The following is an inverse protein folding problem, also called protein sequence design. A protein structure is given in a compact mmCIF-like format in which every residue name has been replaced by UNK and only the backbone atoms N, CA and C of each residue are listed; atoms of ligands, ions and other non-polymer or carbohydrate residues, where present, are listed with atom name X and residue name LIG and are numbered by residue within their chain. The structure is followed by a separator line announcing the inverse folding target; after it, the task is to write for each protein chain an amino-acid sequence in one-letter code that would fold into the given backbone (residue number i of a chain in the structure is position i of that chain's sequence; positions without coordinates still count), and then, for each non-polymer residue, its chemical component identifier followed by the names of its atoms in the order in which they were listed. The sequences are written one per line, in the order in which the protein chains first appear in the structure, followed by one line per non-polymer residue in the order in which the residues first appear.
data_IF_580858234595
#
_entry.id   IF_580858234595
#
_cell.length_a   1.000
_cell.length_b   1.000
_cell.length_c   1.000
_cell.angle_alpha   90.00
_cell.angle_beta   90.00
_cell.angle_gamma   90.00
#
_symmetry.space_group_name_H-M   'P 1'
#
loop_
_entity.id
_entity.type
_entity.pdbx_description
1 polymer ?
#
# COMPACT_ATOMS: atom_id res chain seq x y z
N UNK A 1 2.38 -6.72 7.90
CA UNK A 1 3.45 -7.15 8.41
C UNK A 1 3.47 -8.97 8.94
N UNK A 2 2.66 -9.38 9.40
CA UNK A 2 3.05 -10.41 9.88
C UNK A 2 2.78 -11.68 9.16
N UNK A 3 1.87 -11.35 7.54
CA UNK A 3 1.90 -12.38 6.57
C UNK A 3 3.31 -12.45 6.26
N UNK A 4 4.37 -11.76 5.42
CA UNK A 4 5.49 -10.76 5.09
C UNK A 4 6.23 -12.16 6.00
N UNK A 5 6.38 -11.93 7.17
CA UNK A 5 7.18 -12.53 7.93
C UNK A 5 7.00 -14.35 7.95
N UNK A 6 5.76 -14.78 8.00
CA UNK A 6 5.10 -16.36 8.10
C UNK A 6 5.76 -16.56 6.56
N UNK A 7 4.91 -16.13 5.74
CA UNK A 7 4.99 -16.69 4.59
C UNK A 7 6.14 -16.59 3.40
N UNK A 8 6.89 -15.84 3.65
CA UNK A 8 7.91 -15.25 2.82
C UNK A 8 9.61 -14.98 3.72
N UNK A 9 9.57 -14.54 4.80
CA UNK A 9 11.05 -14.46 5.56
C UNK A 9 11.06 -16.06 6.09
N UNK A 10 10.49 -16.58 6.86
CA UNK A 10 10.84 -18.07 7.22
C UNK A 10 11.03 -18.69 6.43
N UNK A 11 10.38 -18.82 5.39
CA UNK A 11 10.70 -20.08 3.85
C UNK A 11 11.86 -19.74 3.41
N UNK A 12 12.72 -17.98 3.62
CA UNK A 12 13.57 -17.70 3.08
C UNK A 12 14.71 -18.02 3.87
N UNK A 13 14.76 -18.17 5.60
CA UNK A 13 15.39 -18.88 6.29
C UNK A 13 14.97 -20.29 6.54
N UNK A 14 14.97 -20.78 5.25
CA UNK A 14 14.97 -22.84 5.69
C UNK A 14 13.82 -23.13 6.58
N UNK A 15 13.04 -22.84 6.99
CA UNK A 15 11.43 -23.28 8.02
C UNK A 15 10.43 -23.86 7.00
N UNK A 16 10.20 -25.22 6.78
CA UNK A 16 9.17 -25.48 6.88
C UNK A 16 8.84 -26.05 5.40
N UNK A 17 10.40 -26.05 4.70
CA UNK A 17 10.25 -26.08 3.18
C UNK A 17 9.73 -27.33 2.81
N UNK A 18 9.76 -28.28 3.30
CA UNK A 18 8.68 -29.90 2.67
C UNK A 18 7.70 -29.60 2.95
N UNK A 19 6.99 -28.95 3.67
CA UNK A 19 6.01 -28.33 4.20
C UNK A 19 5.20 -28.08 3.38
N UNK A 20 5.75 -26.78 3.06
CA UNK A 20 4.88 -25.34 1.97
C UNK A 20 5.19 -26.12 0.66
N UNK A 21 6.14 -26.92 0.30
CA UNK A 21 6.17 -27.43 -0.90
C UNK A 21 4.70 -28.53 -1.53
N UNK A 22 4.20 -29.27 -0.25
CA UNK A 22 3.82 -29.76 -0.79
C UNK A 22 2.45 -29.16 -0.55
N UNK A 23 1.91 -28.07 0.06
CA UNK A 23 1.24 -27.70 0.41
C UNK A 23 0.65 -26.23 -0.21
N UNK A 24 0.41 -26.25 -1.72
CA UNK A 24 0.16 -25.24 -2.12
C UNK A 24 -1.10 -23.90 -1.92
N UNK A 25 -1.91 -24.41 -1.02
CA UNK A 25 -2.82 -23.51 -0.35
C UNK A 25 -2.24 -22.50 0.40
N UNK A 26 -0.96 -22.79 1.00
CA UNK A 26 -0.29 -21.90 1.34
C UNK A 26 0.23 -20.59 0.70
N UNK A 27 0.41 -20.48 -0.37
CA UNK A 27 1.22 -19.53 -1.27
C UNK A 27 -0.50 -19.50 -1.87
N UNK A 28 -1.64 -19.94 -2.03
CA UNK A 28 -2.91 -19.29 -2.25
C UNK A 28 -3.09 -18.41 -1.25
N UNK A 29 -3.01 -18.46 0.08
CA UNK A 29 -3.79 -17.81 1.11
C UNK A 29 -2.65 -16.57 1.08
N UNK A 30 -1.15 -16.29 1.08
CA UNK A 30 -0.54 -16.01 1.25
C UNK A 30 -0.37 -14.57 0.24
N UNK A 31 -0.91 -14.92 -1.09
CA UNK A 31 -0.99 -14.05 -2.14
C UNK A 31 -2.38 -13.44 -2.28
N UNK A 32 -3.51 -14.08 -1.42
CA UNK A 32 -4.82 -13.44 -1.42
C UNK A 32 -4.60 -12.27 -0.41
N UNK A 33 -4.33 -13.00 1.10
CA UNK A 33 -3.78 -11.87 2.04
C UNK A 33 -3.11 -10.63 1.76
N UNK A 34 -2.15 -10.94 0.81
CA UNK A 34 -0.96 -10.25 0.75
C UNK A 34 -1.89 -8.92 -0.75
N UNK A 35 -2.44 -9.26 -1.90
CA UNK A 35 -2.93 -8.52 -2.41
C UNK A 35 -4.50 -7.94 -1.61
N UNK A 36 -4.81 -7.97 -0.55
CA UNK A 36 -5.93 -7.60 0.35
C UNK A 36 -5.42 -6.33 0.96
N UNK A 37 -4.47 -6.98 1.58
CA UNK A 37 -3.77 -5.88 2.46
C UNK A 37 -3.42 -4.60 1.86
N UNK A 38 -2.73 -5.02 1.05
CA UNK A 38 -1.96 -3.84 -0.16
C UNK A 38 -2.94 -3.03 -0.68
N UNK A 39 -4.43 -3.81 -1.26
CA UNK A 39 -5.40 -2.59 -1.42
C UNK A 39 -6.16 -2.13 -0.60
N UNK A 40 -6.03 -2.74 0.73
CA UNK A 40 -7.20 -1.63 1.50
C UNK A 40 -6.19 -0.56 2.13
N UNK A 41 -4.69 -1.11 2.03
CA UNK A 41 -3.98 0.19 2.58
C UNK A 41 -3.92 1.40 1.35
N UNK A 42 -4.03 0.75 0.07
CA UNK A 42 -3.70 2.20 -0.93
C UNK A 42 -5.30 3.36 -0.51
N UNK A 43 -6.43 2.52 -0.24
CA UNK A 43 -7.72 2.66 -0.41
C UNK A 43 -7.64 3.16 0.94
N UNK A 44 -7.72 3.04 2.31
CA UNK A 44 -7.40 3.95 3.68
C UNK A 44 -6.47 5.14 3.30
N UNK A 45 -5.57 5.07 3.17
CA UNK A 45 -4.77 6.31 2.85
C UNK A 45 -5.77 7.68 1.81
N UNK A 46 -6.37 6.57 0.65
CA UNK A 46 -6.70 7.83 -0.10
C UNK A 46 -8.30 8.41 0.90
N UNK A 47 -8.59 7.41 1.76
CA UNK A 47 -9.67 7.82 2.77
C UNK A 47 -9.46 8.96 3.41
N UNK A 48 -7.98 8.56 4.10
CA UNK A 48 -7.55 9.96 4.79
C UNK A 48 -7.17 11.13 4.25
N UNK A 49 -6.96 11.21 3.03
CA UNK A 49 -6.76 12.50 2.26
C UNK A 49 -7.82 12.97 1.95
N UNK A 50 -9.26 12.44 1.56
CA UNK A 50 -10.40 12.84 1.38
C UNK A 50 -10.86 13.46 2.44
N UNK A 51 -10.76 12.53 3.45
CA UNK A 51 -11.54 13.15 5.21
C UNK A 51 -10.59 14.47 5.27
N UNK A 52 -8.96 14.49 5.52
CA UNK A 52 -8.69 15.90 5.38
C UNK A 52 -8.85 17.19 4.16
N UNK A 53 -9.03 16.96 3.35
CA UNK A 53 -9.71 18.05 2.34
C UNK A 53 -10.93 18.19 2.70
N UNK A 54 -11.71 17.32 2.86
CA UNK A 54 -13.02 17.91 3.44
C UNK A 54 -13.71 18.72 4.90
N UNK A 55 -12.61 18.22 5.78
CA UNK A 55 -12.59 18.79 6.71
C UNK A 55 -11.85 20.59 6.83
N UNK A 56 -10.79 21.00 5.86
CA UNK A 56 -11.00 21.53 5.59
C UNK A 56 -11.27 22.80 4.67
N UNK A 57 -11.60 22.07 3.24
CA UNK A 57 -12.35 23.07 2.59
C UNK A 57 -14.03 23.19 2.34
N UNK A 58 -14.26 21.86 3.03
CA UNK A 58 -16.02 21.92 3.19
C UNK A 58 -16.42 21.63 4.81
N UNK A 59 -16.15 21.94 6.33
CA UNK A 59 -16.10 21.86 7.33
C UNK A 59 -17.43 21.55 7.88
N UNK A 60 -18.38 22.27 6.84
CA UNK A 60 -20.24 22.38 7.35
C UNK A 60 -20.37 20.71 6.71
N UNK A 61 -19.87 20.73 5.79
CA UNK A 61 -20.63 19.34 5.37
C UNK A 61 -19.53 17.96 5.78
N UNK A 62 -18.45 17.80 6.88
CA UNK A 62 -17.80 17.00 7.55
C UNK A 62 -18.83 16.21 7.76
N UNK A 63 -19.85 16.56 8.68
CA UNK A 63 -20.34 15.72 9.91
C UNK A 63 -21.45 14.50 9.04
N UNK A 64 -21.99 15.22 7.56
CA UNK A 64 -22.60 14.72 6.84
C UNK A 64 -22.07 13.85 6.22
N UNK A 65 -20.78 13.64 5.40
CA UNK A 65 -19.96 12.78 5.18
C UNK A 65 -19.22 11.86 5.82
N UNK A 66 -18.86 11.95 7.05
CA UNK A 66 -17.93 11.47 8.11
C UNK A 66 -18.86 10.77 9.48
N UNK A 67 -20.38 10.63 9.40
CA UNK A 67 -20.97 9.95 9.99
C UNK A 67 -20.58 8.84 10.23
N UNK A 68 -20.85 8.42 11.65
CA UNK A 68 -20.75 7.09 11.91
C UNK A 68 -21.14 5.83 11.02
N UNK A 69 -22.33 6.07 10.44
CA UNK A 69 -22.83 4.98 9.89
C UNK A 69 -21.92 5.29 8.35
N UNK A 70 -21.99 6.45 8.05
CA UNK A 70 -21.50 6.40 6.83
C UNK A 70 -19.62 5.92 6.83
N UNK A 71 -19.21 5.97 7.49
CA UNK A 71 -17.64 5.26 8.15
C UNK A 71 -17.72 4.15 7.81
N UNK A 72 -18.41 3.41 8.64
CA UNK A 72 -19.44 1.76 8.61
C UNK A 72 -19.18 1.36 7.06
N UNK A 73 -20.28 1.74 6.80
CA UNK A 73 -20.14 1.17 4.94
C UNK A 73 -19.31 1.76 4.00
N UNK A 74 -18.63 3.11 3.49
CA UNK A 74 -17.02 2.97 3.29
C UNK A 74 -15.92 1.73 3.67
N UNK A 75 -16.13 1.47 4.75
CA UNK A 75 -14.91 0.70 4.99
C UNK A 75 -15.42 -0.96 4.97
N UNK A 76 -16.70 -1.25 4.94
CA UNK A 76 -17.02 -2.27 4.64
C UNK A 76 -16.99 -2.47 3.21
N UNK A 77 -17.57 -1.36 2.19
CA UNK A 77 -17.23 -1.60 0.23
C UNK A 77 -15.35 -1.73 0.48
N UNK A 78 -14.75 -0.82 1.46
CA UNK A 78 -12.81 -1.27 1.20
C UNK A 78 -12.33 -2.28 1.34
N UNK A 79 -13.46 -3.35 2.15
CA UNK A 79 -12.94 -4.64 2.62
C UNK A 79 -13.69 -5.66 1.79
N UNK A 80 -14.27 -5.22 0.83
CA UNK A 80 -14.97 -5.94 -0.27
C UNK A 80 -13.90 -5.73 -1.45
N UNK A 81 -13.95 -4.61 -2.30
CA UNK A 81 -13.14 -4.31 -2.99
C UNK A 81 -11.49 -4.73 -2.65
N UNK A 82 -10.99 -4.45 -1.69
CA UNK A 82 -9.63 -5.26 -1.55
C UNK A 82 -9.39 -6.86 -1.37
N UNK A 83 -10.96 -7.34 -1.00
CA UNK A 83 -11.09 -8.87 -0.81
C UNK A 83 -10.93 -9.39 -2.07
N UNK A 84 -11.83 -8.59 -3.22
CA UNK A 84 -11.97 -8.63 -4.68
C UNK A 84 -10.81 -9.27 -5.44
N UNK A 85 -9.76 -7.72 -4.91
CA UNK A 85 -8.50 -8.11 -5.76
C UNK A 85 -7.35 -9.16 -5.16
N UNK A 86 -7.46 -9.33 -3.94
CA UNK A 86 -6.46 -10.67 -3.47
C UNK A 86 -7.26 -11.92 -4.26
N UNK A 87 -8.64 -12.23 -3.66
CA UNK A 87 -8.93 -13.16 -4.66
C UNK A 87 -8.96 -13.74 -5.78
N UNK A 88 -8.56 -12.70 -6.60
CA UNK A 88 -8.20 -12.59 -7.91
C UNK A 88 -6.93 -13.08 -8.21
N UNK A 89 -5.71 -13.09 -7.28
CA UNK A 89 -4.48 -13.65 -7.45
C UNK A 89 -4.48 -15.07 -7.17
N UNK A 90 -5.83 -15.79 -6.81
CA UNK A 90 -6.04 -17.23 -6.43
C UNK A 90 -6.03 -17.74 -7.97
N UNK A 91 -6.95 -17.39 -8.63
CA UNK A 91 -6.99 -18.14 -10.07
C UNK A 91 -5.66 -18.22 -11.08
N UNK A 92 -4.67 -17.64 -10.78
CA UNK A 92 -3.18 -17.65 -11.22
C UNK A 92 -2.31 -19.08 -11.17
N UNK A 93 -2.81 -19.62 -9.99
CA UNK A 93 -2.33 -20.67 -9.36
C UNK A 93 -0.87 -20.72 -8.83
N UNK A 94 -0.69 -20.02 -7.10
CA UNK A 94 0.63 -19.48 -7.01
C UNK A 94 1.08 -21.03 -6.14
N UNK A 95 2.19 -21.55 -5.88
CA UNK A 95 3.18 -22.76 -5.48
C UNK A 95 4.06 -22.70 -4.62
N UNK A 96 4.87 -22.74 -4.19
CA UNK A 96 6.04 -22.86 -3.03
C UNK A 96 7.15 -23.18 -4.75
N UNK A 97 8.02 -21.98 -4.82
CA UNK A 97 9.61 -22.92 -6.17
C UNK A 97 10.56 -22.21 -5.11
N UNK A 98 11.76 -23.17 -5.86
CA UNK A 98 12.87 -22.45 -5.41
C UNK A 98 12.97 -21.47 -6.70
N UNK A 99 13.57 -20.00 -6.18
CA UNK A 99 13.72 -18.99 -7.23
C UNK A 99 14.84 -19.34 -7.93
N UNK A 100 15.06 -19.60 -9.60
CA UNK A 100 16.37 -19.85 -9.54
C UNK A 100 17.33 -18.90 -10.16
N UNK A 101 17.07 -17.50 -9.78
CA UNK A 101 17.33 -15.95 -9.84
C UNK A 101 17.78 -15.95 -8.71
N UNK A 102 17.35 -16.39 -7.56
CA UNK A 102 18.16 -15.82 -6.75
C UNK A 102 18.69 -17.14 -5.47
N UNK A 103 18.12 -18.60 -5.58
CA UNK A 103 18.53 -19.38 -4.84
C UNK A 103 17.12 -19.66 -3.77
N UNK A 104 16.30 -18.63 -3.68
CA UNK A 104 15.41 -18.83 -2.55
C UNK A 104 14.39 -19.48 -2.54
N UNK A 105 13.57 -20.17 -1.14
CA UNK A 105 12.27 -20.74 -1.62
C UNK A 105 11.36 -19.85 -1.32
N UNK A 106 10.42 -19.37 -2.29
CA UNK A 106 9.38 -18.21 -2.55
C UNK A 106 7.96 -18.59 -3.12
N UNK A 107 6.95 -18.33 -2.51
CA UNK A 107 5.92 -18.21 -3.23
C UNK A 107 5.91 -18.01 -4.91
N UNK A 108 5.64 -18.17 -5.31
CA UNK A 108 5.75 -17.84 -7.43
C UNK A 108 4.30 -18.14 -8.16
N UNK A 109 3.81 -17.78 -8.89
CA UNK A 109 2.36 -17.82 -9.76
C UNK A 109 3.33 -18.78 -10.61
N UNK A 110 2.62 -19.69 -10.77
CA UNK A 110 2.40 -20.84 -12.67
C UNK A 110 2.22 -20.36 -13.88
N UNK A 111 1.23 -19.31 -13.51
CA UNK A 111 0.77 -18.84 -14.80
C UNK A 111 1.36 -17.70 -15.24
N UNK A 112 2.13 -17.11 -16.59
CA UNK A 112 2.71 -16.02 -17.23
C UNK A 112 1.68 -14.56 -17.48
N UNK A 113 0.03 -15.24 -16.97
CA UNK A 113 -0.78 -14.10 -17.26
C UNK A 113 -0.90 -13.09 -15.97
N UNK A 114 -0.62 -14.01 -15.15
CA UNK A 114 -0.21 -12.92 -13.88
C UNK A 114 0.12 -11.09 -13.90
N UNK A 115 1.52 -11.26 -14.78
CA UNK A 115 1.81 -10.15 -15.20
C UNK A 115 1.18 -9.18 -15.65
N UNK A 116 -0.17 -9.29 -15.88
CA UNK A 116 -1.33 -8.20 -16.86
C UNK A 116 -1.78 -8.29 -15.37
N UNK A 117 -2.65 -9.12 -14.64
CA UNK A 117 -3.83 -9.10 -13.38
C UNK A 117 -2.55 -7.38 -12.87
N UNK A 118 -0.97 -8.23 -12.35
CA UNK A 118 0.31 -7.08 -11.50
C UNK A 118 -0.29 -5.91 -11.83
N UNK A 119 0.22 -5.51 -13.29
CA UNK A 119 -0.11 -4.42 -13.89
C UNK A 119 -1.32 -3.58 -13.92
N UNK A 120 -2.57 -4.33 -13.73
CA UNK A 120 -3.66 -3.87 -13.87
C UNK A 120 -3.90 -3.52 -12.12
N UNK A 121 -4.21 -4.02 -11.19
CA UNK A 121 -4.13 -3.49 -9.93
C UNK A 121 -3.08 -2.51 -9.53
N UNK A 122 -1.66 -2.61 -9.82
CA UNK A 122 -0.71 -2.04 -9.73
C UNK A 122 -0.26 -0.26 -10.14
N UNK A 123 -0.07 -0.19 -11.20
CA UNK A 123 -0.05 0.41 -11.61
C UNK A 123 -1.25 1.47 -11.92
N UNK A 124 -2.53 0.55 -12.38
CA UNK A 124 -3.31 1.54 -12.91
C UNK A 124 -4.19 1.51 -11.83
N UNK A 125 -4.84 0.81 -10.95
CA UNK A 125 -5.77 1.26 -9.66
C UNK A 125 -4.81 1.31 -8.97
N UNK A 126 -3.74 0.86 -8.09
CA UNK A 126 -2.79 1.87 -7.02
C UNK A 126 -2.56 3.22 -8.27
N UNK A 127 -1.65 3.24 -8.85
CA UNK A 127 -1.36 5.04 -9.55
C UNK A 127 -2.63 5.77 -9.61
N UNK A 128 -3.73 5.21 -10.15
CA UNK A 128 -5.15 6.50 -10.17
C UNK A 128 -5.37 6.77 -8.18
N UNK A 129 -5.38 5.96 -7.62
CA UNK A 129 -5.62 6.16 -6.26
C UNK A 129 -4.36 6.97 -5.52
N UNK A 130 -3.08 6.80 -5.89
CA UNK A 130 -2.05 7.62 -5.13
C UNK A 130 -2.22 8.91 -6.26
N UNK A 131 -2.28 9.07 -7.49
CA UNK A 131 -2.25 10.56 -8.29
C UNK A 131 -3.72 11.43 -7.08
N UNK A 132 -4.42 10.66 -7.04
CA UNK A 132 -5.95 11.00 -6.65
C UNK A 132 -5.53 11.40 -5.33
N UNK A 133 -5.07 11.04 -4.39
CA UNK A 133 -4.71 11.20 -2.91
C UNK A 133 -3.54 12.36 -2.64
N UNK A 134 -2.49 11.90 -3.86
CA UNK A 134 -1.59 13.45 -4.26
C UNK A 134 -2.36 14.82 -4.36
N UNK A 135 -3.30 15.00 -5.19
CA UNK A 135 -4.34 16.14 -5.92
C UNK A 135 -4.51 16.63 -4.27
N UNK A 136 -5.50 15.72 -3.38
CA UNK A 136 -6.38 15.88 -2.35
C UNK A 136 -5.06 16.39 -1.58
N UNK A 137 -4.20 15.84 -0.84
CA UNK A 137 -3.58 16.45 0.06
C UNK A 137 -2.52 17.91 -0.33
N UNK A 138 -2.47 17.90 -1.85
CA UNK A 138 -1.92 19.24 -2.41
C UNK A 138 -3.32 20.38 -2.11
N UNK A 139 -4.63 20.03 -2.49
CA UNK A 139 -5.75 20.93 -2.08
C UNK A 139 -5.61 21.57 -1.18
N UNK A 140 -5.65 20.35 0.31
CA UNK A 140 -5.92 21.01 1.11
C UNK A 140 -4.55 21.49 1.78
N UNK A 141 -3.45 21.45 1.76
CA UNK A 141 -2.24 22.52 2.11
C UNK A 141 -2.51 23.58 1.65
N UNK A 142 -2.93 23.53 0.27
CA UNK A 142 -3.30 25.21 -0.19
C UNK A 142 -3.78 25.60 0.88
N UNK A 143 -5.29 25.38 0.39
CA UNK A 143 -6.22 25.48 1.48
C UNK A 143 -5.67 26.06 2.96
N UNK A 144 -5.35 25.36 3.54
CA UNK A 144 -4.68 25.42 4.80
C UNK A 144 -3.69 26.26 4.84
N UNK A 145 -3.07 26.93 3.91
CA UNK A 145 -2.09 28.27 4.05
C UNK A 145 -2.63 29.77 3.37
N UNK A 146 -3.86 29.34 2.71
CA UNK A 146 -5.06 30.45 2.80
C UNK A 146 -5.37 31.00 4.07
N UNK A 147 -5.96 29.77 4.70
CA UNK A 147 -6.44 30.23 6.33
C UNK A 147 -5.60 30.45 7.04
N UNK A 148 -4.14 30.03 7.32
CA UNK A 148 -3.07 30.35 7.83
C UNK A 148 -2.64 31.74 7.92
N UNK A 149 -2.98 32.99 6.81
CA UNK A 149 -2.82 34.30 6.89
C UNK A 149 -4.13 34.74 8.17
N UNK A 150 -4.61 33.95 8.71
CA UNK A 150 -5.83 34.47 9.58
C UNK A 150 -6.23 33.59 11.06
N UNK A 151 -5.17 32.93 11.41
CA UNK A 151 -5.51 32.06 12.52
C UNK A 151 -4.51 32.02 13.64
N UNK A 152 -4.25 31.39 14.58
CA UNK A 152 -3.58 31.60 15.52
C UNK A 152 -2.88 29.88 16.25
N UNK A 153 -3.47 29.28 15.12
CA UNK A 153 -3.39 27.80 15.80
C UNK A 153 -2.21 27.29 14.44
N UNK A 154 -0.86 28.05 14.79
CA UNK A 154 -0.30 27.40 13.43
C UNK A 154 0.77 26.08 13.89
N UNK A 155 0.54 25.74 14.99
CA UNK A 155 1.68 24.81 14.87
C UNK A 155 0.68 23.43 14.59
N UNK A 156 -0.16 23.17 14.92
CA UNK A 156 -1.09 22.41 14.24
C UNK A 156 -1.45 22.30 12.57
N UNK A 157 -1.29 23.56 11.79
CA UNK A 157 -1.51 23.41 10.42
C UNK A 157 -0.15 23.29 10.11
N UNK A 158 1.16 23.22 10.91
CA UNK A 158 2.21 23.10 10.38
C UNK A 158 2.90 21.08 10.02
N UNK A 159 2.02 20.75 11.40
CA UNK A 159 1.77 19.26 11.40
C UNK A 159 1.64 18.80 10.39
N UNK A 160 0.29 19.52 9.88
CA UNK A 160 -0.77 18.69 8.79
C UNK A 160 0.46 18.87 7.99
N UNK A 161 0.88 19.74 6.97
CA UNK A 161 1.88 19.97 6.36
C UNK A 161 2.97 18.91 6.09
N UNK A 162 3.79 18.60 7.40
CA UNK A 162 4.80 17.99 7.32
C UNK A 162 4.41 16.94 7.11
N UNK A 163 2.86 16.33 7.57
CA UNK A 163 2.19 14.81 7.40
C UNK A 163 1.92 14.79 6.27
N UNK A 164 1.81 15.85 4.91
CA UNK A 164 1.04 15.96 4.13
C UNK A 164 2.35 15.53 3.18
N UNK A 165 3.27 16.09 3.24
CA UNK A 165 5.09 15.78 2.91
C UNK A 165 5.73 14.35 3.28
N UNK A 166 5.08 13.76 3.78
CA UNK A 166 5.92 12.49 4.37
C UNK A 166 4.87 11.29 3.45
N UNK A 167 3.45 11.73 3.72
CA UNK A 167 2.79 10.84 2.93
C UNK A 167 2.95 11.19 1.31
N UNK A 168 3.39 11.77 0.95
CA UNK A 168 3.28 12.02 -0.29
C UNK A 168 4.80 11.28 -1.05
N UNK A 169 5.73 11.46 -0.14
CA UNK A 169 7.09 10.83 -0.65
C UNK A 169 7.07 9.23 -0.41
N UNK A 170 6.20 9.08 0.78
CA UNK A 170 6.18 7.15 1.00
C UNK A 170 5.64 6.83 -0.07
N UNK A 171 4.20 7.53 -0.35
CA UNK A 171 3.09 7.17 -1.85
C UNK A 171 4.06 7.20 -2.58
N UNK A 172 4.75 8.03 -3.35
CA UNK A 172 6.31 8.09 -4.75
C UNK A 172 6.96 6.87 -4.28
N UNK A 173 7.28 6.83 -3.11
CA UNK A 173 8.03 5.29 -2.88
C UNK A 173 8.04 3.88 -3.41
N UNK A 174 6.16 4.16 -3.23
CA UNK A 174 5.52 2.65 -2.98
C UNK A 174 5.33 2.63 -4.54
N UNK A 175 5.14 3.62 -5.65
CA UNK A 175 5.23 3.69 -6.86
C UNK A 175 6.18 3.19 -7.83
N UNK A 176 7.20 3.95 -6.62
CA UNK A 176 8.76 3.34 -7.53
C UNK A 176 8.52 1.97 -7.27
N UNK A 177 8.56 1.11 -6.08
CA UNK A 177 8.51 0.10 -5.56
C UNK A 177 7.82 -0.86 -6.83
N UNK A 178 6.61 -0.83 -7.23
CA UNK A 178 5.84 -1.77 -7.87
C UNK A 178 6.09 -1.33 -9.38
N UNK A 179 6.42 -0.41 -9.68
CA UNK A 179 7.34 -0.14 -11.13
C UNK A 179 8.27 -0.46 -11.16
N UNK A 180 9.66 -0.47 -10.64
CA UNK A 180 10.87 -1.10 -10.70
C UNK A 180 10.89 -2.74 -10.45
N UNK A 181 9.59 -2.98 -9.23
CA UNK A 181 9.48 -4.65 -9.45
C UNK A 181 9.06 -5.40 -10.99
N UNK A 182 7.95 -4.65 -11.31
CA UNK A 182 7.37 -4.82 -12.37
C UNK A 182 8.43 -5.45 -13.69
N UNK A 183 9.30 -4.59 -13.78
CA UNK A 183 10.13 -4.33 -14.31
C UNK A 183 11.69 -5.02 -14.64
N UNK A 184 11.99 -5.32 -13.22
CA UNK A 184 12.88 -6.64 -13.11
C UNK A 184 12.42 -7.52 -12.91
N UNK A 185 11.02 -8.31 -12.55
CA UNK A 185 10.60 -9.39 -12.97
C UNK A 185 10.15 -9.78 -14.54
N UNK A 186 10.14 -9.08 -15.27
CA UNK A 186 9.63 -8.95 -16.44
C UNK A 186 10.31 -9.28 -17.41
N UNK A 187 11.88 -8.10 -17.36
CA UNK A 187 12.67 -8.59 -18.34
C UNK A 187 13.82 -9.26 -17.32
N UNK A 188 13.52 -9.62 -16.15
CA UNK A 188 14.83 -10.44 -15.63
C UNK A 188 16.38 -9.89 -15.42
N UNK A 189 16.48 -9.06 -15.62
CA UNK A 189 17.50 -7.62 -15.30
C UNK A 189 17.89 -7.49 -13.77
N UNK A 190 18.87 -8.82 -13.76
CA UNK A 190 19.45 -9.17 -12.59
C UNK A 190 19.93 -7.81 -11.37
N UNK A 191 20.97 -6.84 -12.57
CA UNK A 191 21.34 -6.52 -12.22
C UNK A 191 20.76 -5.02 -11.28
N UNK A 192 19.46 -4.51 -11.55
CA UNK A 192 18.24 -4.14 -11.53
C UNK A 192 17.81 -4.27 -9.57
N UNK A 193 17.86 -5.38 -9.47
CA UNK A 193 16.96 -6.18 -8.36
C UNK A 193 17.23 -5.64 -7.23
N UNK A 194 18.29 -5.09 -6.70
CA UNK A 194 18.54 -4.43 -5.82
C UNK A 194 17.79 -3.55 -5.17
N UNK A 195 17.70 -2.88 -6.28
CA UNK A 195 17.06 -1.51 -6.56
C UNK A 195 15.41 -1.22 -5.63
N UNK A 196 14.41 -2.61 -6.12
CA UNK A 196 13.04 -2.79 -5.65
C UNK A 196 13.26 -3.37 -4.05
N UNK A 197 14.60 -3.78 -3.83
CA UNK A 197 14.88 -4.29 -2.33
C UNK A 197 14.89 -2.83 -1.04
N UNK A 198 15.59 -2.26 -1.92
CA UNK A 198 16.00 -0.89 -1.12
C UNK A 198 14.09 0.08 -1.32
N UNK A 199 13.59 -0.02 -1.98
CA UNK A 199 13.01 0.83 -2.32
C UNK A 199 11.62 0.37 -1.32
N UNK A 200 11.95 -0.99 -1.28
CA UNK A 200 10.72 -1.81 -0.11
C UNK A 200 10.64 -1.73 0.89
N UNK A 201 11.90 -1.45 1.62
CA UNK A 201 12.59 -1.14 3.23
C UNK A 201 11.98 0.33 2.65
N UNK A 202 12.33 1.05 1.89
CA UNK A 202 12.09 2.62 2.63
C UNK A 202 10.67 3.09 2.60
N UNK A 203 9.52 2.15 1.88
CA UNK A 203 8.39 2.59 1.24
C UNK A 203 7.14 1.85 2.46
N UNK A 204 7.73 0.94 2.79
CA UNK A 204 6.85 0.15 3.83
C UNK A 204 7.36 0.36 5.36
N UNK A 205 8.77 0.14 5.59
CA UNK A 205 9.35 0.18 7.79
C UNK A 205 9.30 1.48 7.39
N UNK A 206 9.97 2.60 6.40
CA UNK A 206 10.03 4.18 7.03
C UNK A 206 8.43 4.73 7.23
N UNK A 207 7.31 4.27 6.70
CA UNK A 207 5.70 4.41 6.36
C UNK A 207 5.84 4.22 7.42
N UNK A 208 5.58 2.85 7.87
CA UNK A 208 5.18 2.37 9.61
C UNK A 208 5.76 3.08 10.54
N UNK A 209 6.91 3.75 10.64
CA UNK A 209 7.91 4.48 11.48
C UNK A 209 7.48 5.85 11.77
N UNK A 210 7.18 6.15 10.37
CA UNK A 210 6.66 7.57 10.63
C UNK A 210 5.03 8.01 10.96
N UNK A 211 4.16 7.02 10.53
CA UNK A 211 3.02 7.28 11.04
C UNK A 211 2.87 6.85 12.26
N UNK A 212 3.90 5.93 12.97
CA UNK A 212 3.76 5.93 14.69
C UNK A 212 4.60 6.89 15.23
N UNK A 213 5.16 7.85 14.23
CA UNK A 213 5.99 8.99 14.96
C UNK A 213 4.94 10.18 14.92
N UNK A 214 4.08 10.28 13.73
CA UNK A 214 3.06 11.15 13.61
C UNK A 214 2.07 10.87 14.63
N UNK A 215 1.31 9.82 14.56
CA UNK A 215 0.26 9.35 15.87
C UNK A 215 0.96 10.16 17.52
N UNK A 216 2.36 9.70 17.78
CA UNK A 216 2.49 10.33 18.91
C UNK A 216 2.48 11.46 19.43
N UNK A 217 2.97 12.45 18.48
CA UNK A 217 3.51 13.75 17.97
C UNK A 217 2.21 14.87 17.48
N UNK A 218 1.09 14.36 17.73
CA UNK A 218 -0.42 14.59 16.99
C UNK A 218 -1.04 15.15 18.03
N UNK A 219 -0.85 14.50 19.25
CA UNK A 219 -1.20 15.10 20.73
C UNK A 219 -0.98 16.02 21.16
#
# INVERSE_FOLDING_TARGET
MTTNIIFLKLPKLGFYLKFLEKNNWMADVFYVLFGQETTFMFLITLLFSINRYIAVDYPTKYKHYFSKTNMIKILVIFLFLSASIGIGNFFFHPSYKINNSFGFFVPSFASTNITYYQVFYTICLFGIISITTCILNVKAILRLREQRQFSNNFKAQLFYIRYSIFIFITLACVEAFYICRVIVVQYEIHLLAPIPYFLHILAFDLTSIGDFYFLIYSR
#
